data_IF_425683030473
#
_entry.id   IF_425683030473
#
_cell.length_a   1.000
_cell.length_b   1.000
_cell.length_c   1.000
_cell.angle_alpha   90.00
_cell.angle_beta   90.00
_cell.angle_gamma   90.00
#
_symmetry.space_group_name_H-M   'P 1'
#
loop_
_entity.id
_entity.type
_entity.pdbx_description
1 polymer ?
#
# COMPACT_ATOMS: atom_id res chain seq x y z
N UNK A 1 38.73 -12.39 -15.06
CA UNK A 1 39.67 -12.15 -16.04
C UNK A 1 38.41 -11.03 -16.57
N UNK A 2 38.44 -9.52 -16.20
CA UNK A 2 37.68 -8.46 -16.33
C UNK A 2 37.85 -7.93 -18.01
N UNK A 3 36.96 -7.37 -18.76
CA UNK A 3 36.96 -7.62 -19.77
C UNK A 3 37.34 -5.68 -19.86
N UNK A 4 38.61 -5.13 -20.50
CA UNK A 4 38.88 -4.10 -20.44
C UNK A 4 38.12 -2.85 -21.27
N UNK A 5 37.56 -2.21 -20.79
CA UNK A 5 37.04 -0.54 -21.62
C UNK A 5 38.19 0.09 -22.50
N UNK A 6 38.00 -0.13 -23.58
CA UNK A 6 38.82 0.49 -24.28
C UNK A 6 38.54 2.27 -24.28
N UNK A 7 39.74 2.73 -23.84
CA UNK A 7 39.69 4.22 -23.66
C UNK A 7 39.38 4.59 -24.72
N UNK A 8 38.35 6.33 -24.37
CA UNK A 8 37.48 7.23 -25.49
C UNK A 8 38.90 7.55 -26.51
N UNK A 9 39.23 7.28 -27.91
CA UNK A 9 39.70 7.43 -28.89
C UNK A 9 40.18 9.30 -29.29
N UNK A 10 41.66 9.76 -28.87
CA UNK A 10 42.02 10.94 -28.82
C UNK A 10 41.90 11.41 -30.10
N UNK A 11 40.76 12.05 -30.45
CA UNK A 11 40.15 12.51 -31.64
C UNK A 11 41.70 13.78 -31.73
N UNK A 12 42.48 13.35 -32.75
CA UNK A 12 43.52 14.56 -33.02
C UNK A 12 42.77 15.75 -33.23
N UNK A 13 43.93 16.80 -32.57
CA UNK A 13 43.45 18.11 -32.58
C UNK A 13 43.39 18.75 -33.77
N UNK A 14 43.74 17.90 -34.88
CA UNK A 14 43.77 18.46 -36.19
C UNK A 14 42.21 18.51 -36.78
N UNK A 15 41.23 17.51 -36.39
CA UNK A 15 40.20 17.30 -36.58
C UNK A 15 39.19 18.32 -35.98
N UNK A 16 39.36 18.18 -34.69
CA UNK A 16 39.02 19.80 -34.42
C UNK A 16 38.87 20.71 -34.52
N UNK A 17 40.48 21.46 -35.15
CA UNK A 17 40.77 22.58 -35.29
C UNK A 17 40.29 22.59 -37.25
N UNK A 18 39.98 21.62 -38.01
CA UNK A 18 39.36 21.68 -38.89
C UNK A 18 37.92 21.91 -39.14
N UNK A 19 37.35 21.17 -37.67
CA UNK A 19 35.81 21.31 -37.62
C UNK A 19 35.14 22.99 -37.28
N UNK A 20 36.13 23.35 -36.34
CA UNK A 20 35.91 24.87 -36.01
C UNK A 20 36.36 25.98 -37.38
N UNK A 21 37.24 25.39 -37.94
CA UNK A 21 37.02 26.11 -39.12
C UNK A 21 36.26 26.51 -40.40
N UNK A 22 35.46 25.13 -40.51
CA UNK A 22 34.17 24.84 -41.02
C UNK A 22 33.54 25.33 -41.09
N UNK A 23 33.22 25.27 -39.08
CA UNK A 23 31.84 26.16 -38.98
C UNK A 23 31.95 27.16 -38.66
N UNK A 24 32.74 28.23 -38.97
CA UNK A 24 33.06 29.84 -38.80
C UNK A 24 32.35 30.46 -40.04
N UNK A 25 31.14 30.93 -39.45
CA UNK A 25 29.94 31.51 -40.19
C UNK A 25 29.03 31.20 -40.37
N UNK A 26 28.80 29.77 -39.38
CA UNK A 26 27.09 29.35 -39.65
C UNK A 26 26.84 29.95 -38.11
N UNK A 27 25.45 30.31 -38.90
CA UNK A 27 24.21 30.87 -37.96
C UNK A 27 23.77 29.64 -36.89
N UNK A 28 23.93 29.92 -35.61
CA UNK A 28 22.99 28.27 -35.22
C UNK A 28 21.56 29.39 -35.44
N UNK A 29 21.12 27.71 -35.69
CA UNK A 29 19.37 27.86 -36.25
C UNK A 29 18.58 28.45 -34.71
N UNK A 30 18.10 28.73 -34.85
CA UNK A 30 16.98 29.53 -33.91
C UNK A 30 16.93 28.04 -33.25
N UNK A 31 16.13 27.90 -31.57
CA UNK A 31 15.82 26.78 -31.06
C UNK A 31 14.19 26.83 -31.73
N UNK A 32 14.64 25.69 -31.88
CA UNK A 32 12.84 24.71 -33.12
C UNK A 32 11.71 25.53 -31.74
N UNK A 33 11.12 26.30 -32.26
CA UNK A 33 9.27 26.31 -31.82
C UNK A 33 8.77 25.29 -31.37
N UNK A 34 9.36 24.39 -30.75
CA UNK A 34 8.36 23.08 -30.15
C UNK A 34 7.82 23.59 -29.18
N UNK A 35 6.63 23.79 -29.02
CA UNK A 35 5.15 23.50 -27.64
C UNK A 35 5.74 22.75 -27.12
N UNK A 36 6.08 22.55 -25.76
CA UNK A 36 6.24 21.22 -25.02
C UNK A 36 5.16 21.38 -24.36
N UNK A 37 4.53 19.60 -25.30
CA UNK A 37 3.15 19.27 -25.45
C UNK A 37 3.46 18.06 -24.37
N UNK A 38 4.27 18.30 -23.26
CA UNK A 38 4.71 17.15 -22.08
C UNK A 38 3.30 18.15 -21.15
N UNK A 39 2.11 16.88 -20.96
CA UNK A 39 1.76 17.30 -19.79
C UNK A 39 1.65 17.33 -18.67
N UNK A 40 1.23 18.27 -18.05
CA UNK A 40 2.09 18.71 -16.79
C UNK A 40 1.56 17.56 -16.01
N UNK A 41 2.64 17.57 -15.09
CA UNK A 41 3.24 16.19 -13.98
C UNK A 41 1.22 16.66 -13.03
N UNK A 42 0.98 14.98 -12.75
CA UNK A 42 -0.67 15.46 -12.17
C UNK A 42 0.24 15.52 -10.35
N UNK A 43 -0.89 16.36 -10.20
CA UNK A 43 -0.43 17.03 -9.01
C UNK A 43 -0.60 15.93 -7.65
N UNK A 44 0.76 16.31 -6.53
CA UNK A 44 1.27 15.46 -5.91
C UNK A 44 0.31 15.34 -4.93
N UNK A 45 -0.84 15.40 -4.98
CA UNK A 45 -2.19 14.90 -4.23
C UNK A 45 -2.37 13.43 -4.18
N UNK A 46 -2.39 12.55 -3.83
CA UNK A 46 -3.32 11.39 -4.02
C UNK A 46 -4.35 11.23 -3.85
N UNK A 47 -5.24 11.42 -5.22
CA UNK A 47 -6.57 11.84 -5.51
C UNK A 47 -7.72 10.96 -5.07
N UNK A 48 -7.01 9.40 -4.82
CA UNK A 48 -7.43 8.64 -4.98
C UNK A 48 -7.30 8.42 -2.95
N UNK A 49 -6.65 8.63 -2.43
CA UNK A 49 -6.39 9.20 -0.81
C UNK A 49 -7.96 9.37 -0.54
N UNK A 50 -8.17 10.82 -0.67
CA UNK A 50 -8.86 11.87 -0.66
C UNK A 50 -10.48 11.03 -1.05
N UNK A 51 -10.23 10.67 -1.99
CA UNK A 51 -11.39 9.66 -2.34
C UNK A 51 -12.13 8.56 -1.23
N UNK A 52 -10.77 8.11 -1.28
CA UNK A 52 -11.26 6.75 0.27
C UNK A 52 -11.46 7.89 1.28
N UNK A 53 -11.57 8.77 2.18
CA UNK A 53 -11.51 9.75 3.25
C UNK A 53 -13.12 10.10 2.70
N UNK A 54 -13.02 10.51 1.88
CA UNK A 54 -14.48 11.02 1.71
C UNK A 54 -15.48 10.30 1.67
N UNK A 55 -15.22 9.08 0.69
CA UNK A 55 -16.34 7.78 1.21
C UNK A 55 -16.62 7.17 2.38
N UNK A 56 -15.47 7.27 3.32
CA UNK A 56 -15.50 6.59 4.71
C UNK A 56 -16.32 7.63 5.61
N UNK A 57 -15.88 9.16 5.22
CA UNK A 57 -16.86 10.22 6.20
C UNK A 57 -18.42 10.29 5.69
N UNK A 58 -18.45 9.95 4.57
CA UNK A 58 -20.22 9.63 3.82
C UNK A 58 -20.70 8.05 4.56
N UNK A 59 -19.87 7.32 4.44
CA UNK A 59 -20.29 6.43 5.51
C UNK A 59 -20.72 6.25 6.45
N UNK A 60 -19.88 6.83 7.49
CA UNK A 60 -19.89 7.12 8.72
C UNK A 60 -20.91 7.75 9.31
N UNK A 61 -21.22 9.43 7.84
CA UNK A 61 -22.42 9.77 8.18
C UNK A 61 -23.84 9.19 8.07
N UNK A 62 -24.09 8.20 6.96
CA UNK A 62 -25.30 7.68 6.82
C UNK A 62 -25.45 6.36 7.88
N UNK A 63 -24.36 6.51 9.09
CA UNK A 63 -24.28 5.17 10.10
C UNK A 63 -24.84 5.68 11.72
N UNK A 64 -25.79 6.73 11.37
CA UNK A 64 -26.32 7.61 12.95
C UNK A 64 -27.70 6.05 13.13
N UNK A 65 -27.18 4.82 12.63
CA UNK A 65 -28.31 3.62 13.06
C UNK A 65 -27.77 2.95 13.57
N UNK A 66 -28.36 2.25 15.07
CA UNK A 66 -28.65 1.43 16.20
C UNK A 66 -27.30 0.91 16.41
N UNK A 67 -26.49 1.44 17.63
CA UNK A 67 -25.24 0.96 18.30
C UNK A 67 -25.43 -0.78 18.85
N UNK A 68 -26.66 -1.76 19.00
CA UNK A 68 -26.80 -2.99 19.14
C UNK A 68 -26.14 -4.11 18.28
N UNK A 69 -26.24 -3.64 17.27
CA UNK A 69 -26.21 -4.81 16.05
C UNK A 69 -24.19 -5.28 15.96
N UNK A 70 -23.39 -5.15 17.36
CA UNK A 70 -22.38 -6.42 17.64
C UNK A 70 -22.36 -7.22 16.77
N UNK A 71 -22.94 -7.97 16.26
CA UNK A 71 -22.47 -9.81 15.40
C UNK A 71 -20.89 -9.72 15.18
N UNK A 72 -20.49 -10.22 15.60
CA UNK A 72 -19.23 -11.18 15.36
C UNK A 72 -19.54 -12.08 14.78
N UNK A 73 -19.80 -12.53 13.26
CA UNK A 73 -20.38 -13.15 12.26
C UNK A 73 -18.89 -14.04 11.79
N UNK A 74 -18.73 -15.00 12.56
CA UNK A 74 -17.90 -16.27 12.79
C UNK A 74 -16.40 -15.42 12.55
N UNK A 75 -15.69 -15.89 13.61
CA UNK A 75 -14.31 -15.91 13.89
C UNK A 75 -13.17 -15.19 12.33
N UNK A 76 -14.32 -14.60 11.47
CA UNK A 76 -13.45 -14.19 9.78
C UNK A 76 -13.61 -12.92 9.82
N UNK A 77 -14.65 -12.07 10.14
CA UNK A 77 -14.31 -10.87 10.05
C UNK A 77 -14.71 -9.79 11.40
N UNK A 78 -14.34 -8.46 11.28
CA UNK A 78 -14.52 -7.73 12.73
C UNK A 78 -14.94 -6.62 12.04
N UNK A 79 -15.74 -5.59 12.75
CA UNK A 79 -16.55 -4.28 12.32
C UNK A 79 -16.20 -3.53 13.83
N UNK A 80 -15.74 -2.82 13.82
CA UNK A 80 -16.17 -1.64 14.70
C UNK A 80 -17.64 -1.12 15.07
N UNK A 81 -17.54 -0.92 16.24
CA UNK A 81 -19.38 -0.86 16.71
C UNK A 81 -19.52 0.91 16.33
N UNK A 82 -20.57 1.03 15.66
CA UNK A 82 -20.66 2.06 15.08
C UNK A 82 -20.74 2.25 13.48
N UNK A 83 -19.81 1.56 12.60
CA UNK A 83 -19.38 1.26 11.34
C UNK A 83 -20.42 0.62 10.57
N UNK A 84 -20.98 1.24 9.42
CA UNK A 84 -21.96 0.31 8.21
C UNK A 84 -21.24 -1.31 8.13
N UNK A 85 -21.89 -2.23 8.02
CA UNK A 85 -21.72 -3.25 7.27
C UNK A 85 -21.35 -3.11 6.06
N UNK A 86 -22.06 -2.66 4.95
CA UNK A 86 -21.31 -2.07 3.94
C UNK A 86 -20.03 -1.89 3.50
N UNK A 87 -18.88 -1.83 5.13
CA UNK A 87 -17.79 -1.12 5.32
C UNK A 87 -16.91 -2.82 5.19
N UNK A 88 -17.95 -3.91 5.52
CA UNK A 88 -16.91 -5.23 5.49
C UNK A 88 -17.53 -5.69 3.79
N UNK A 89 -18.15 -5.60 3.36
CA UNK A 89 -18.99 -6.20 2.42
C UNK A 89 -17.81 -5.13 1.18
N UNK A 90 -17.56 -4.28 0.99
CA UNK A 90 -16.69 -3.28 0.37
C UNK A 90 -14.51 -3.68 0.48
N UNK A 91 -14.74 -4.09 1.74
CA UNK A 91 -13.39 -4.84 2.34
C UNK A 91 -12.77 -6.10 1.60
N UNK A 92 -13.90 -6.76 1.89
CA UNK A 92 -13.87 -8.19 0.94
C UNK A 92 -14.08 -8.17 -0.48
N UNK A 93 -14.68 -7.14 -1.60
CA UNK A 93 -14.37 -7.38 -2.68
C UNK A 93 -13.55 -6.26 -3.17
N UNK A 94 -12.63 -6.08 -2.27
CA UNK A 94 -10.99 -5.73 -2.31
C UNK A 94 -11.50 -4.18 -2.93
N UNK A 95 -12.34 -3.31 -2.62
CA UNK A 95 -12.77 -2.15 -3.15
C UNK A 95 -11.28 -0.75 -2.70
N UNK A 96 -10.93 -1.03 -1.99
CA UNK A 96 -10.05 -0.19 -1.24
C UNK A 96 -8.23 -1.01 -1.71
N UNK A 97 -7.68 -0.25 -2.19
CA UNK A 97 -5.86 -0.80 -2.86
C UNK A 97 -4.93 -1.11 -1.41
N UNK A 98 -4.68 -1.84 -1.82
CA UNK A 98 -3.95 -2.35 -0.69
C UNK A 98 -2.75 -1.91 -0.72
N UNK A 99 -2.07 -1.26 0.38
CA UNK A 99 -0.86 -0.34 0.43
C UNK A 99 0.17 -0.70 1.06
N UNK A 100 -0.32 -1.59 2.30
CA UNK A 100 1.40 -2.45 2.07
C UNK A 100 0.42 -4.04 3.02
N UNK A 101 1.55 -4.99 3.03
CA UNK A 101 1.63 -5.91 3.76
C UNK A 101 2.82 -6.59 4.69
N UNK A 102 2.31 -7.10 5.65
CA UNK A 102 3.14 -7.77 6.01
C UNK A 102 3.04 -9.47 6.12
N UNK A 103 4.43 -10.24 6.13
CA UNK A 103 3.82 -11.77 6.26
C UNK A 103 4.46 -12.81 7.59
N UNK A 104 3.53 -13.02 8.35
CA UNK A 104 4.44 -13.68 9.46
C UNK A 104 4.46 -15.36 9.74
N UNK A 105 4.42 -15.97 8.29
CA UNK A 105 5.14 -17.44 8.27
C UNK A 105 6.19 -17.75 8.60
N UNK A 106 6.25 -18.30 9.39
CA UNK A 106 7.36 -18.85 10.55
C UNK A 106 7.82 -17.91 11.90
N UNK A 107 6.80 -17.04 12.16
CA UNK A 107 7.30 -16.82 13.31
C UNK A 107 6.42 -17.17 14.07
N UNK A 108 7.11 -17.24 15.08
CA UNK A 108 6.02 -17.81 16.78
C UNK A 108 4.74 -16.60 17.32
N UNK A 109 3.95 -17.21 17.47
CA UNK A 109 2.79 -16.43 18.38
C UNK A 109 3.41 -14.78 18.93
N UNK A 110 4.52 -14.95 19.49
CA UNK A 110 4.46 -13.60 20.37
C UNK A 110 5.68 -12.74 19.04
N UNK A 111 6.59 -13.08 18.78
CA UNK A 111 6.74 -12.16 17.47
C UNK A 111 5.87 -11.88 16.51
N UNK A 112 4.83 -12.95 15.86
CA UNK A 112 3.78 -12.23 14.83
C UNK A 112 2.89 -11.44 15.47
N UNK A 113 2.98 -11.07 17.22
CA UNK A 113 2.20 -10.56 18.09
C UNK A 113 2.91 -9.24 17.87
N UNK A 114 4.61 -8.79 18.11
CA UNK A 114 5.05 -7.80 17.92
C UNK A 114 5.17 -7.08 16.86
N UNK A 115 5.34 -7.96 15.54
CA UNK A 115 5.23 -7.48 14.20
C UNK A 115 4.13 -7.17 13.48
N UNK A 116 3.01 -7.48 14.23
CA UNK A 116 1.83 -6.94 13.97
C UNK A 116 1.23 -5.54 14.21
N UNK A 117 1.68 -5.33 15.96
CA UNK A 117 1.48 -3.79 16.28
C UNK A 117 2.46 -3.15 15.85
N UNK A 118 3.79 -3.72 15.81
CA UNK A 118 4.71 -2.79 14.83
C UNK A 118 4.48 -2.36 13.51
N UNK A 119 3.85 -2.99 12.77
CA UNK A 119 3.60 -2.37 11.82
C UNK A 119 2.15 -2.10 11.30
N UNK A 120 1.17 -2.20 12.15
CA UNK A 120 -0.09 -1.37 12.01
C UNK A 120 1.04 -0.07 12.62
N UNK A 121 1.12 0.30 13.70
CA UNK A 121 1.38 1.36 14.42
C UNK A 121 2.52 2.39 13.28
N UNK A 122 3.42 1.45 12.75
CA UNK A 122 3.99 2.63 11.23
C UNK A 122 3.01 2.51 10.30
N UNK A 123 2.13 2.16 9.87
CA UNK A 123 1.23 2.24 8.66
C UNK A 123 0.35 3.05 9.08
N UNK A 124 -0.41 3.09 10.14
CA UNK A 124 -0.70 4.27 10.54
C UNK A 124 -0.28 5.67 11.04
N UNK A 125 1.28 5.78 11.00
CA UNK A 125 1.51 6.99 10.91
C UNK A 125 2.14 7.30 9.18
N UNK A 126 2.28 6.27 8.47
CA UNK A 126 2.04 7.02 7.19
C UNK A 126 0.94 7.60 6.66
N UNK A 127 0.15 7.09 6.96
CA UNK A 127 -1.29 7.26 6.62
C UNK A 127 -1.95 6.12 6.08
N UNK A 128 -1.52 5.09 5.85
CA UNK A 128 -1.63 4.06 5.19
C UNK A 128 -2.70 3.37 5.65
N UNK A 129 -4.02 2.91 4.89
CA UNK A 129 -5.37 2.31 5.33
C UNK A 129 -5.53 1.53 5.02
N UNK A 130 -5.55 0.87 4.22
CA UNK A 130 -6.10 -0.63 3.61
C UNK A 130 -4.29 -1.60 3.85
N UNK A 131 -4.23 -2.37 4.43
CA UNK A 131 -3.38 -3.55 4.62
C UNK A 131 -3.36 -4.91 4.36
N UNK A 132 -2.67 -5.71 4.47
CA UNK A 132 -3.22 -7.08 4.38
C UNK A 132 -1.59 -7.28 5.29
N UNK A 133 -2.42 -8.83 6.17
CA UNK A 133 -1.36 -9.49 7.08
C UNK A 133 -1.22 -11.00 6.93
N UNK A 134 -0.59 -11.48 6.37
CA UNK A 134 0.07 -13.09 6.09
C UNK A 134 0.19 -14.28 6.89
N UNK A 135 -0.81 -14.45 7.63
CA UNK A 135 -0.66 -15.62 8.90
C UNK A 135 -0.83 -16.59 8.87
N UNK A 136 -0.37 -17.58 7.25
CA UNK A 136 -0.69 -18.46 6.89
C UNK A 136 -2.07 -19.42 7.48
N UNK A 137 -2.28 -20.45 6.49
CA UNK A 137 -3.31 -21.34 7.07
C UNK A 137 -2.91 -22.71 8.32
N UNK A 138 -1.78 -22.45 9.07
CA UNK A 138 -1.70 -23.44 9.83
C UNK A 138 -1.28 -25.08 9.60
N UNK A 139 -0.58 -24.47 8.30
CA UNK A 139 -0.48 -26.76 7.98
C UNK A 139 0.88 -26.48 8.44
N UNK A 140 1.74 -25.70 9.05
CA UNK A 140 3.09 -26.05 9.39
C UNK A 140 3.15 -26.59 10.64
N UNK A 141 2.12 -26.12 11.78
CA UNK A 141 2.12 -26.14 13.13
C UNK A 141 1.90 -27.83 14.10
N UNK A 142 2.21 -28.10 14.65
CA UNK A 142 2.43 -29.24 15.05
C UNK A 142 0.83 -30.05 15.81
N UNK A 143 0.05 -29.12 15.65
CA UNK A 143 -1.22 -29.64 15.58
C UNK A 143 -2.02 -29.27 14.46
N UNK A 144 -1.44 -28.96 13.50
CA UNK A 144 -2.27 -28.40 12.21
C UNK A 144 -3.09 -27.02 12.80
N UNK A 145 -3.50 -26.47 14.11
CA UNK A 145 -4.79 -25.33 14.01
C UNK A 145 -3.78 -23.94 13.90
N UNK A 146 -4.47 -23.01 13.20
CA UNK A 146 -3.74 -21.61 12.78
C UNK A 146 -3.79 -20.67 13.85
N UNK A 147 -2.83 -21.30 14.83
CA UNK A 147 -2.72 -20.44 16.54
C UNK A 147 -2.28 -18.96 16.06
N UNK A 148 -1.96 -18.67 15.00
CA UNK A 148 -1.15 -17.34 14.60
C UNK A 148 -2.98 -16.33 14.37
N UNK A 149 -3.68 -17.29 13.20
CA UNK A 149 -5.22 -16.80 12.54
C UNK A 149 -5.79 -16.23 13.78
N UNK A 150 -5.90 -17.14 14.92
CA UNK A 150 -6.90 -16.57 16.46
C UNK A 150 -6.11 -15.57 17.07
N UNK A 151 -5.26 -15.44 17.07
CA UNK A 151 -3.81 -14.45 18.02
C UNK A 151 -4.59 -13.11 17.09
N UNK A 152 -3.91 -13.12 16.08
CA UNK A 152 -3.82 -11.95 15.08
C UNK A 152 -5.47 -11.08 15.10
N UNK A 153 -6.13 -12.08 14.83
CA UNK A 153 -7.54 -11.71 14.79
C UNK A 153 -7.83 -10.83 16.15
N UNK A 154 -7.71 -11.12 17.49
CA UNK A 154 -8.18 -11.05 18.78
C UNK A 154 -7.03 -9.78 18.85
N UNK A 155 -5.99 -9.09 18.26
CA UNK A 155 -5.41 -8.11 18.45
C UNK A 155 -5.21 -7.31 17.29
N UNK A 156 -5.80 -7.61 16.44
CA UNK A 156 -6.99 -6.45 15.62
C UNK A 156 -7.74 -6.18 16.10
N UNK A 157 -8.34 -6.58 16.47
CA UNK A 157 -10.03 -6.46 17.42
C UNK A 157 -9.83 -5.39 18.42
N UNK A 158 -8.74 -5.55 18.97
CA UNK A 158 -8.38 -4.57 20.35
C UNK A 158 -7.85 -2.99 20.05
N UNK A 159 -7.35 -3.42 18.63
CA UNK A 159 -6.00 -2.43 18.39
C UNK A 159 -7.09 -0.82 18.04
N UNK A 160 -7.01 0.07 18.48
CA UNK A 160 -7.66 1.40 18.50
C UNK A 160 -7.49 2.11 17.18
N UNK A 161 -6.62 1.85 16.12
CA UNK A 161 -6.53 2.45 14.84
C UNK A 161 -7.16 1.42 13.97
N UNK A 162 -7.82 0.35 14.56
CA UNK A 162 -8.57 -0.56 13.24
C UNK A 162 -9.94 -0.62 13.21
N UNK A 163 -10.37 -0.29 12.05
CA UNK A 163 -11.94 -0.15 11.78
C UNK A 163 -12.60 -1.36 11.47
N UNK A 164 -11.70 -2.42 10.33
CA UNK A 164 -12.39 -3.30 10.31
C UNK A 164 -11.15 -4.53 9.76
N UNK A 165 -11.54 -5.58 9.51
CA UNK A 165 -10.67 -6.60 9.01
C UNK A 165 -11.96 -7.72 8.74
N UNK A 166 -11.65 -8.48 7.51
CA UNK A 166 -12.09 -9.34 6.69
C UNK A 166 -11.16 -10.77 6.19
N UNK A 167 -11.43 -11.20 5.84
CA UNK A 167 -10.50 -12.70 4.99
C UNK A 167 -11.32 -12.10 3.75
N UNK A 168 -9.64 -12.02 2.86
CA UNK A 168 -9.72 -11.54 1.22
C UNK A 168 -10.14 -12.65 0.50
N UNK A 169 -10.57 -12.72 -0.90
CA UNK A 169 -10.76 -13.61 -1.47
C UNK A 169 -9.92 -14.81 -1.92
N UNK A 170 -10.22 -15.64 -2.30
CA UNK A 170 -8.74 -17.13 -2.33
C UNK A 170 -7.98 -16.35 -3.35
N UNK A 171 -8.19 -16.09 -4.01
CA UNK A 171 -7.08 -15.43 -5.36
C UNK A 171 -6.21 -13.96 -4.39
N UNK A 172 -6.68 -13.52 -3.27
CA UNK A 172 -5.70 -12.73 -2.25
C UNK A 172 -5.00 -13.11 -1.53
N UNK A 173 -5.32 -14.79 -1.19
CA UNK A 173 -5.00 -14.87 -0.05
C UNK A 173 -5.68 -15.83 0.82
N UNK A 174 -6.76 -16.06 0.43
CA UNK A 174 -8.23 -16.36 1.28
C UNK A 174 -7.91 -16.22 2.87
N UNK A 175 -7.43 -17.58 3.51
CA UNK A 175 -8.16 -18.26 4.78
C UNK A 175 -6.73 -17.59 5.58
N UNK A 176 -5.81 -17.77 4.60
CA UNK A 176 -4.31 -17.94 5.37
C UNK A 176 -3.79 -16.15 5.39
N UNK A 177 -4.87 -14.89 4.77
CA UNK A 177 -4.36 -13.87 5.03
C UNK A 177 -5.94 -13.43 5.80
N UNK A 178 -5.62 -11.87 6.37
CA UNK A 178 -6.41 -11.11 6.71
C UNK A 178 -6.31 -9.44 6.15
N UNK A 179 -7.26 -8.70 5.74
CA UNK A 179 -7.36 -7.58 4.81
C UNK A 179 -7.80 -6.91 6.07
N UNK A 180 -7.21 -5.76 5.96
CA UNK A 180 -7.24 -4.68 7.51
C UNK A 180 -7.52 -3.18 7.17
N UNK A 181 -8.60 -2.30 7.51
CA UNK A 181 -8.80 -0.77 7.67
C UNK A 181 -8.38 -0.24 8.45
N UNK A 182 -7.83 0.25 8.35
CA UNK A 182 -7.40 1.44 9.46
C UNK A 182 -7.92 2.69 9.58
N UNK A 183 -7.92 3.49 10.27
CA UNK A 183 -8.79 5.08 10.66
C UNK A 183 -7.68 5.78 10.06
N UNK A 184 -8.20 6.72 9.17
CA UNK A 184 -7.69 7.93 8.49
C UNK A 184 -7.01 9.06 9.76
N UNK A 185 -5.48 9.15 9.38
CA UNK A 185 -5.01 10.25 10.17
C UNK A 185 -6.30 11.16 10.15
N UNK A 186 -6.51 12.10 11.19
CA UNK A 186 -6.78 13.43 11.02
C UNK A 186 -5.50 14.13 10.70
N UNK A 187 -5.60 14.98 9.69
CA UNK A 187 -4.26 15.88 9.90
C UNK A 187 -4.32 16.27 11.19
N UNK A 188 -2.64 17.18 11.35
CA UNK A 188 -3.35 18.69 12.24
C UNK A 188 -4.20 19.63 11.57
#
# INVERSE_FOLDING_TARGET
MKPRVPAPAVVAEDEAALFRREMRGVRPAPPPNRADLRPAPPPPVPVQRIEDERQVILELAHLAGNPDDVEIEDNHCYLRPGLARDVLRKLRRAHWVLQAELDLHGLTGDEAAAATLSFIAESARKGLRCLRIIHGQGHGSYKREPVLKGRVRKLLARHPAVLAFAEPPLVRGGAGAVVVLLEARKGP
#
